data_IF_463326086482
#
_entry.id   IF_463326086482
#
_cell.length_a   1.000
_cell.length_b   1.000
_cell.length_c   1.000
_cell.angle_alpha   90.00
_cell.angle_beta   90.00
_cell.angle_gamma   90.00
#
_symmetry.space_group_name_H-M   'P 1'
#
loop_
_entity.id
_entity.type
_entity.pdbx_description
1 polymer ?
#
# COMPACT_ATOMS: atom_id res chain seq x y z
N UNK A 1 -10.65 -64.30 -18.67
CA UNK A 1 -9.52 -63.49 -18.73
C UNK A 1 -9.81 -61.87 -18.56
N UNK A 2 -9.61 -60.84 -17.09
CA UNK A 2 -10.55 -60.29 -16.73
C UNK A 2 -9.81 -58.67 -17.53
N UNK A 3 -10.80 -57.95 -18.26
CA UNK A 3 -10.87 -56.66 -19.19
C UNK A 3 -10.32 -55.45 -17.64
N UNK A 4 -9.71 -55.05 -17.38
CA UNK A 4 -9.27 -53.67 -16.82
C UNK A 4 -10.14 -52.47 -16.83
N UNK A 5 -10.55 -52.42 -15.41
CA UNK A 5 -11.19 -51.20 -15.44
C UNK A 5 -10.65 -49.70 -15.42
N UNK A 6 -10.50 -49.00 -16.06
CA UNK A 6 -10.19 -47.98 -16.18
C UNK A 6 -10.73 -46.53 -15.55
N UNK A 7 -10.26 -46.27 -14.41
CA UNK A 7 -10.86 -45.40 -13.35
C UNK A 7 -10.56 -43.87 -13.29
N UNK A 8 -11.58 -43.29 -14.15
CA UNK A 8 -11.04 -41.89 -14.43
C UNK A 8 -10.90 -40.95 -12.97
N UNK A 9 -9.37 -40.36 -13.25
CA UNK A 9 -9.06 -39.83 -12.34
C UNK A 9 -9.59 -38.08 -12.66
N UNK A 10 -10.53 -37.62 -11.59
CA UNK A 10 -11.14 -36.47 -11.81
C UNK A 10 -10.06 -35.57 -10.94
N UNK A 11 -9.63 -34.76 -11.71
CA UNK A 11 -8.44 -33.67 -11.20
C UNK A 11 -9.07 -32.60 -10.61
N UNK A 12 -8.74 -32.73 -9.23
CA UNK A 12 -9.29 -31.48 -8.09
C UNK A 12 -8.58 -30.44 -8.72
N UNK A 13 -8.88 -29.53 -9.61
CA UNK A 13 -8.81 -27.52 -10.09
C UNK A 13 -8.82 -27.26 -8.72
N UNK A 14 -7.74 -27.40 -7.91
CA UNK A 14 -7.66 -26.61 -6.86
C UNK A 14 -7.43 -24.79 -7.51
N UNK A 15 -8.54 -24.07 -7.74
CA UNK A 15 -8.24 -22.62 -7.91
C UNK A 15 -7.88 -22.17 -6.94
N UNK A 16 -6.41 -21.98 -7.13
CA UNK A 16 -5.60 -20.60 -6.16
C UNK A 16 -5.77 -19.58 -6.69
N UNK A 17 -6.93 -19.07 -5.45
CA UNK A 17 -7.12 -17.50 -5.56
C UNK A 17 -5.90 -16.86 -5.11
N UNK A 18 -5.82 -16.29 -6.03
CA UNK A 18 -4.59 -14.80 -5.75
C UNK A 18 -4.51 -14.46 -5.05
N UNK A 19 -3.60 -14.21 -3.98
CA UNK A 19 -3.53 -13.47 -2.55
C UNK A 19 -3.67 -12.28 -2.55
N UNK A 20 -4.55 -11.47 -3.29
CA UNK A 20 -4.66 -10.23 -3.38
C UNK A 20 -5.81 -9.80 -2.46
N UNK A 21 -6.18 -9.81 -1.20
CA UNK A 21 -6.86 -8.86 -0.64
C UNK A 21 -6.78 -8.32 0.82
N UNK A 22 -5.34 -7.84 0.94
CA UNK A 22 -5.27 -6.68 2.64
C UNK A 22 -4.97 -5.83 2.26
N UNK A 23 -4.65 -5.02 1.15
CA UNK A 23 -5.27 -3.54 0.62
C UNK A 23 -5.93 -2.91 1.04
N UNK A 24 -6.53 -1.67 2.04
CA UNK A 24 -7.32 -1.01 1.96
C UNK A 24 -7.20 0.27 1.38
N UNK A 25 -8.33 0.67 0.68
CA UNK A 25 -8.23 1.87 0.09
C UNK A 25 -9.25 3.41 0.71
N UNK A 26 -8.36 4.31 0.82
CA UNK A 26 -8.88 5.58 1.44
C UNK A 26 -10.10 6.33 0.38
N UNK A 27 -10.94 7.16 0.76
CA UNK A 27 -11.62 7.73 0.13
C UNK A 27 -11.48 8.72 -0.38
N UNK A 28 -11.40 9.39 -1.54
CA UNK A 28 -11.50 10.62 -2.59
C UNK A 28 -10.64 11.50 -1.42
N UNK A 29 -10.04 12.30 -1.50
CA UNK A 29 -9.18 13.05 -0.64
C UNK A 29 -8.08 13.78 -1.32
N UNK A 30 -7.84 15.53 -1.18
CA UNK A 30 -6.69 15.68 -1.59
C UNK A 30 -5.80 15.80 -0.28
N UNK A 31 -4.43 15.42 -0.88
CA UNK A 31 -3.09 15.48 0.31
C UNK A 31 -3.10 17.15 1.29
N UNK A 32 -3.24 17.03 2.32
CA UNK A 32 -2.80 18.12 3.19
C UNK A 32 -1.33 18.63 3.50
N UNK A 33 -0.99 17.30 3.63
CA UNK A 33 0.66 17.47 3.91
C UNK A 33 1.45 16.42 3.29
N UNK A 34 2.87 16.42 2.88
CA UNK A 34 3.73 15.87 2.08
C UNK A 34 5.15 15.82 3.15
N UNK A 35 5.36 14.70 3.15
CA UNK A 35 6.84 14.82 3.70
C UNK A 35 7.75 13.93 3.08
N UNK A 36 9.24 14.30 2.90
CA UNK A 36 10.11 13.18 2.57
C UNK A 36 11.35 13.23 3.07
N UNK A 37 11.71 12.02 3.39
CA UNK A 37 13.00 12.53 4.52
C UNK A 37 14.05 11.73 4.08
N UNK A 38 14.92 12.14 3.92
CA UNK A 38 16.11 12.28 3.28
C UNK A 38 16.90 11.22 3.81
N UNK A 39 18.11 10.64 3.14
CA UNK A 39 18.68 9.34 3.53
C UNK A 39 19.45 9.72 4.52
N UNK A 40 20.14 11.01 4.86
CA UNK A 40 21.10 11.27 5.72
C UNK A 40 20.69 11.60 7.34
N UNK A 41 18.95 11.63 7.06
CA UNK A 41 18.26 12.00 8.40
C UNK A 41 18.25 10.81 8.90
N UNK A 42 18.49 10.47 10.01
CA UNK A 42 18.19 9.29 11.18
C UNK A 42 16.86 8.39 11.09
N UNK A 43 15.65 9.52 11.01
CA UNK A 43 14.57 8.63 10.90
C UNK A 43 14.24 8.42 9.25
N UNK A 44 14.95 7.78 8.48
CA UNK A 44 14.76 7.28 7.59
C UNK A 44 14.60 6.06 7.36
N UNK A 45 15.56 5.22 8.50
CA UNK A 45 15.81 3.89 8.55
C UNK A 45 14.39 3.36 9.20
N UNK A 46 13.16 4.18 10.01
CA UNK A 46 12.12 4.00 10.78
C UNK A 46 10.90 4.32 9.05
N UNK A 47 11.20 5.51 8.53
CA UNK A 47 10.52 5.52 7.39
C UNK A 47 10.82 6.52 5.86
N UNK A 48 10.23 6.43 4.61
CA UNK A 48 10.81 7.36 4.24
C UNK A 48 10.41 8.65 3.78
N UNK A 49 8.89 8.70 3.93
CA UNK A 49 8.12 9.93 3.94
C UNK A 49 7.31 9.24 4.54
N UNK A 50 5.94 10.35 4.58
CA UNK A 50 4.62 10.54 4.92
C UNK A 50 3.87 11.28 4.09
N UNK A 51 2.41 11.05 4.03
CA UNK A 51 1.03 12.05 3.62
C UNK A 51 0.30 12.05 4.38
N UNK A 52 -1.01 12.90 4.66
CA UNK A 52 -1.43 13.26 5.14
C UNK A 52 -2.42 13.81 4.65
N UNK A 53 -3.77 12.97 4.75
CA UNK A 53 -5.02 12.96 4.23
C UNK A 53 -6.20 13.90 5.54
N UNK A 54 -6.97 14.37 4.96
CA UNK A 54 -8.11 14.45 5.74
C UNK A 54 -9.31 14.28 5.25
N UNK A 55 -10.27 13.97 5.94
CA UNK A 55 -11.53 13.13 5.73
C UNK A 55 -12.53 12.83 7.46
N UNK A 56 -13.52 12.86 7.30
CA UNK A 56 -14.18 12.74 8.26
C UNK A 56 -13.92 13.83 9.48
N UNK A 57 -13.28 14.70 9.23
CA UNK A 57 -12.86 15.59 10.23
C UNK A 57 -12.11 15.07 11.06
N UNK A 58 -11.07 14.31 10.44
CA UNK A 58 -9.89 13.47 11.26
C UNK A 58 -8.78 13.47 9.80
N UNK A 59 -7.37 14.01 10.73
CA UNK A 59 -6.11 13.80 9.66
C UNK A 59 -5.36 12.11 10.07
N UNK A 60 -5.18 12.11 8.57
CA UNK A 60 -4.89 10.57 8.62
C UNK A 60 -3.24 10.71 7.86
N UNK A 61 -2.83 9.93 8.93
CA UNK A 61 -0.91 9.45 8.33
C UNK A 61 -0.80 8.48 7.57
N UNK A 62 -0.48 8.29 6.41
CA UNK A 62 0.02 7.32 5.65
C UNK A 62 1.58 7.36 5.42
N UNK A 63 2.40 6.42 5.22
CA UNK A 63 4.09 6.08 5.73
C UNK A 63 4.55 5.26 4.22
N UNK A 64 5.84 5.01 4.02
CA UNK A 64 6.44 4.30 3.14
C UNK A 64 7.85 4.51 3.26
N UNK A 65 8.63 3.50 3.13
CA UNK A 65 9.72 3.06 3.35
C UNK A 65 10.02 2.15 4.95
N UNK A 66 11.06 1.71 5.03
CA UNK A 66 11.77 2.01 6.22
C UNK A 66 11.12 0.41 7.13
N UNK A 67 11.65 0.53 8.53
CA UNK A 67 11.24 -0.71 9.52
C UNK A 67 9.55 -0.60 9.60
N UNK A 68 9.08 1.00 9.85
CA UNK A 68 7.58 1.40 9.94
C UNK A 68 6.36 0.17 8.75
N UNK A 69 7.21 0.68 7.77
CA UNK A 69 6.25 -0.27 6.74
C UNK A 69 6.87 -1.96 5.99
N UNK A 70 7.92 -2.52 6.85
CA UNK A 70 8.12 -3.95 6.52
C UNK A 70 8.85 -3.62 5.59
N UNK A 71 9.53 -2.74 4.52
CA UNK A 71 10.40 -2.38 3.63
C UNK A 71 9.06 -2.34 2.38
N UNK A 72 8.14 -2.17 2.33
CA UNK A 72 6.96 -1.32 1.57
C UNK A 72 7.44 -0.12 1.30
N UNK A 73 7.62 0.03 0.21
CA UNK A 73 8.03 0.88 -0.34
C UNK A 73 7.93 2.00 -1.67
N UNK A 74 7.95 3.26 -2.07
CA UNK A 74 7.50 3.53 -3.35
C UNK A 74 8.88 4.07 -4.23
N UNK A 75 8.80 4.01 -5.36
CA UNK A 75 9.50 3.99 -6.32
C UNK A 75 9.53 5.73 -6.52
N UNK A 76 10.87 6.41 -6.95
CA UNK A 76 11.29 7.48 -6.96
C UNK A 76 10.14 8.53 -7.65
N UNK A 77 9.32 7.61 -8.80
CA UNK A 77 8.82 8.17 -9.89
C UNK A 77 7.38 8.20 -8.98
N UNK A 78 6.94 7.46 -8.45
CA UNK A 78 5.65 7.20 -7.31
C UNK A 78 5.78 8.71 -6.86
N UNK A 79 6.58 8.80 -6.11
CA UNK A 79 7.00 9.90 -4.90
C UNK A 79 6.78 11.55 -5.86
N UNK A 80 7.67 11.29 -6.87
CA UNK A 80 7.61 12.24 -7.58
C UNK A 80 5.86 12.82 -8.16
N UNK A 81 4.97 11.68 -8.52
CA UNK A 81 3.80 11.90 -8.82
C UNK A 81 3.09 12.45 -7.69
N UNK A 82 3.41 11.69 -6.31
CA UNK A 82 2.41 12.30 -5.14
C UNK A 82 2.81 13.78 -5.47
N UNK A 83 4.15 14.02 -5.33
CA UNK A 83 4.35 15.31 -5.30
C UNK A 83 3.53 16.50 -6.09
N UNK A 84 3.05 15.97 -7.15
CA UNK A 84 3.03 16.51 -8.72
C UNK A 84 1.39 16.88 -8.09
N UNK A 85 0.83 15.68 -7.51
CA UNK A 85 -0.65 15.46 -7.10
C UNK A 85 -0.95 16.74 -5.94
N UNK A 86 0.35 16.87 -4.92
CA UNK A 86 0.00 17.64 -3.83
C UNK A 86 -0.01 19.42 -3.99
N UNK A 87 0.70 19.68 -5.17
CA UNK A 87 1.46 20.33 -5.44
C UNK A 87 0.42 21.16 -6.22
N UNK A 88 -0.48 20.49 -7.23
CA UNK A 88 -1.54 21.12 -8.26
C UNK A 88 -3.06 20.54 -7.53
N UNK A 89 -2.80 20.30 -6.03
CA UNK A 89 -4.21 20.32 -5.13
C UNK A 89 -5.30 18.91 -5.83
N UNK A 90 -4.81 17.90 -6.51
CA UNK A 90 -5.37 16.84 -7.10
C UNK A 90 -5.67 15.82 -5.97
N UNK A 91 -7.10 15.06 -6.43
CA UNK A 91 -7.16 14.60 -5.83
C UNK A 91 -6.89 13.15 -6.18
N UNK A 92 -6.66 12.26 -4.79
CA UNK A 92 -5.83 10.71 -4.70
C UNK A 92 -6.57 9.69 -3.42
N UNK A 93 -6.63 8.78 -4.33
CA UNK A 93 -7.14 7.48 -3.36
C UNK A 93 -5.84 6.86 -3.02
N UNK A 94 -5.60 6.57 -1.91
CA UNK A 94 -4.23 5.94 -1.49
C UNK A 94 -4.53 4.09 -0.74
N UNK A 95 -4.21 3.40 -1.67
CA UNK A 95 -3.97 2.29 -1.22
C UNK A 95 -3.10 1.54 -0.38
N UNK A 96 -3.45 1.09 0.49
CA UNK A 96 -2.57 1.12 2.25
C UNK A 96 -2.61 0.05 2.59
N UNK A 97 -1.77 -1.09 3.51
CA UNK A 97 -1.81 -1.99 4.41
C UNK A 97 -1.27 -1.69 5.64
N UNK A 98 -1.80 -2.05 6.68
CA UNK A 98 -1.41 -2.04 8.31
C UNK A 98 -0.47 -2.55 8.35
N UNK A 99 0.95 -2.35 9.00
CA UNK A 99 1.98 -3.04 9.27
C UNK A 99 2.26 -2.83 10.79
N UNK A 100 2.47 -4.30 11.80
CA UNK A 100 2.48 -3.80 12.96
C UNK A 100 3.99 -3.56 13.29
N UNK A 101 4.30 -2.66 13.80
CA UNK A 101 6.09 -2.62 14.10
C UNK A 101 5.78 -1.71 15.97
N UNK A 102 6.37 -2.51 16.86
CA UNK A 102 6.65 -2.66 18.23
C UNK A 102 5.38 -2.22 18.48
N UNK A 103 4.34 -3.21 18.27
CA UNK A 103 2.93 -3.15 19.07
C UNK A 103 2.01 -2.19 18.59
N UNK A 104 2.38 -1.53 17.82
CA UNK A 104 1.45 -0.56 17.23
C UNK A 104 1.37 -0.17 15.22
N UNK A 105 0.00 0.00 15.07
CA UNK A 105 -0.25 -0.23 13.85
C UNK A 105 0.32 0.51 12.87
N UNK A 106 0.70 1.10 11.79
CA UNK A 106 1.16 1.75 11.20
C UNK A 106 0.68 1.29 9.40
N UNK A 107 0.43 2.91 9.04
CA UNK A 107 -0.44 2.54 7.37
C UNK A 107 0.43 2.98 6.94
N UNK A 108 0.58 1.51 5.73
CA UNK A 108 1.55 2.01 4.43
C UNK A 108 1.40 1.80 3.24
N UNK A 109 1.72 2.75 2.36
CA UNK A 109 0.97 2.95 1.11
C UNK A 109 1.76 1.96 0.32
N UNK A 110 1.17 1.36 -0.29
CA UNK A 110 1.04 0.40 -1.60
C UNK A 110 0.92 0.74 -2.75
N UNK A 111 0.10 1.66 -3.13
CA UNK A 111 -0.40 2.10 -4.46
C UNK A 111 -1.24 3.50 -4.06
N UNK A 112 -1.44 4.23 -5.35
CA UNK A 112 -2.63 5.27 -5.16
C UNK A 112 -3.23 5.50 -6.21
N UNK A 113 -4.27 6.19 -6.77
CA UNK A 113 -5.09 6.53 -7.93
C UNK A 113 -4.72 8.23 -7.39
N UNK A 114 -4.46 8.86 -9.06
CA UNK A 114 -4.78 10.66 -8.68
C UNK A 114 -5.72 10.97 -9.42
N UNK A 115 -6.95 11.51 -9.18
CA UNK A 115 -8.10 11.84 -10.12
C UNK A 115 -7.89 13.72 -10.46
N UNK A 116 -8.83 14.37 -11.14
CA UNK A 116 -9.39 16.07 -11.05
C UNK A 116 -10.37 16.12 -10.23
#
# INVERSE_FOLDING_TARGET
MRITAAIALFALLAVARPAAADSKTTPTSTITQLSIISKSNPKHRRFHGALWLEFDKNQHVYRWGGLYCGGADLSELKVSMLFAAFRSKYSVNIEYKDHLYKGKRRRCVVGFTISR
#
